data_IF_124750763240
#
_entry.id   IF_124750763240
#
_cell.length_a   1.000
_cell.length_b   1.000
_cell.length_c   1.000
_cell.angle_alpha   90.00
_cell.angle_beta   90.00
_cell.angle_gamma   90.00
#
_symmetry.space_group_name_H-M   'P 1'
#
loop_
_entity.id
_entity.type
_entity.pdbx_description
1 polymer ?
#
# COMPACT_ATOMS: atom_id res chain seq x y z
N UNK A 1 6.33 10.09 3.01
CA UNK A 1 6.73 11.02 3.69
C UNK A 1 6.30 11.12 4.58
N UNK A 2 4.71 11.29 4.84
CA UNK A 2 3.99 11.18 6.21
C UNK A 2 4.45 9.50 6.87
N UNK A 3 3.31 8.48 6.13
CA UNK A 3 3.43 6.85 6.00
C UNK A 3 5.05 6.57 6.57
N UNK A 4 6.27 7.04 5.89
CA UNK A 4 7.18 6.85 5.92
C UNK A 4 8.17 7.47 6.60
N UNK A 5 7.45 8.34 7.54
CA UNK A 5 8.45 9.23 8.46
C UNK A 5 9.72 9.64 8.29
N UNK A 6 9.96 9.73 6.67
CA UNK A 6 11.17 10.58 5.99
C UNK A 6 10.88 11.74 5.25
N UNK A 7 11.16 13.05 5.20
CA UNK A 7 11.53 13.72 3.76
C UNK A 7 11.74 13.34 2.83
N UNK A 8 11.51 13.60 1.79
CA UNK A 8 12.37 12.40 0.47
C UNK A 8 13.46 14.11 -0.04
N UNK A 9 14.20 13.75 -0.68
CA UNK A 9 15.19 14.83 -1.20
C UNK A 9 14.37 15.51 -2.41
N UNK A 10 14.49 16.76 -2.54
CA UNK A 10 13.98 17.29 -3.98
C UNK A 10 15.27 16.78 -5.29
N UNK A 11 14.98 16.61 -6.18
CA UNK A 11 15.72 16.19 -7.18
C UNK A 11 16.08 17.37 -7.82
N UNK A 12 17.38 17.54 -8.68
CA UNK A 12 18.11 18.44 -9.15
C UNK A 12 18.39 19.60 -8.66
N UNK A 13 18.12 19.88 -6.91
CA UNK A 13 18.45 20.61 -6.26
C UNK A 13 19.75 20.68 -6.28
N UNK A 14 20.43 21.83 -6.74
CA UNK A 14 21.87 22.27 -6.30
C UNK A 14 22.19 23.17 -5.76
N UNK A 15 22.25 24.02 -6.31
CA UNK A 15 22.08 25.41 -5.90
C UNK A 15 21.26 26.59 -5.76
N UNK A 16 21.40 26.84 -4.61
CA UNK A 16 20.05 27.28 -4.21
C UNK A 16 19.62 28.33 -5.17
N UNK A 17 18.49 29.27 -5.43
CA UNK A 17 18.13 30.46 -6.58
C UNK A 17 18.76 32.24 -5.54
N UNK A 18 19.77 32.27 -5.84
CA UNK A 18 20.26 33.33 -5.52
C UNK A 18 19.24 34.62 -5.23
N UNK A 19 17.88 34.71 -5.47
CA UNK A 19 16.98 35.51 -5.57
C UNK A 19 16.12 35.14 -4.20
N UNK A 20 16.33 34.25 -3.50
CA UNK A 20 15.58 33.56 -2.35
C UNK A 20 16.86 33.34 -0.85
N UNK A 21 16.37 34.23 -0.22
CA UNK A 21 17.18 34.15 0.92
C UNK A 21 16.72 33.12 1.77
N UNK A 22 16.93 31.95 1.63
CA UNK A 22 16.61 31.11 2.44
C UNK A 22 17.00 31.02 4.16
N UNK A 23 17.85 31.87 4.28
CA UNK A 23 18.63 32.41 5.96
C UNK A 23 17.31 33.00 6.48
N UNK A 24 16.56 33.67 5.43
CA UNK A 24 15.36 34.35 6.30
C UNK A 24 14.12 33.59 6.20
N UNK A 25 13.92 32.54 5.45
CA UNK A 25 12.91 31.89 5.84
C UNK A 25 12.73 30.37 6.63
N UNK A 26 11.45 30.02 6.78
CA UNK A 26 11.61 28.81 7.78
C UNK A 26 11.50 27.59 6.98
N UNK A 27 11.91 27.48 5.95
CA UNK A 27 12.54 26.56 4.88
C UNK A 27 13.75 26.36 4.66
N UNK A 28 13.63 24.78 4.45
CA UNK A 28 14.63 24.16 4.11
C UNK A 28 14.46 23.52 3.03
N UNK A 29 15.35 23.05 2.04
CA UNK A 29 15.09 22.25 0.91
C UNK A 29 15.81 20.69 1.49
N UNK A 30 15.42 19.31 1.25
CA UNK A 30 16.70 18.73 2.01
C UNK A 30 17.09 18.43 0.28
N UNK A 31 18.39 18.16 0.41
CA UNK A 31 19.10 17.43 -0.66
C UNK A 31 19.11 16.01 -0.55
N UNK A 32 18.85 15.21 0.60
CA UNK A 32 19.11 13.82 1.24
C UNK A 32 17.98 13.74 1.78
N UNK A 33 17.83 11.94 1.91
CA UNK A 33 16.53 11.83 2.48
C UNK A 33 16.52 11.70 4.21
N UNK A 34 15.77 12.50 4.68
CA UNK A 34 16.35 13.39 6.21
C UNK A 34 14.70 12.62 6.89
N UNK A 35 15.32 11.79 8.18
CA UNK A 35 13.88 11.10 9.18
C UNK A 35 13.18 12.61 9.43
N UNK A 36 12.01 12.25 9.30
CA UNK A 36 10.97 13.61 9.87
C UNK A 36 10.58 13.45 11.03
N UNK A 37 11.53 13.51 11.87
CA UNK A 37 11.11 13.83 13.39
C UNK A 37 9.78 14.77 13.80
N UNK A 38 9.31 14.97 14.98
CA UNK A 38 8.00 15.91 15.27
C UNK A 38 7.71 15.36 16.81
N UNK A 39 7.27 16.11 18.25
CA UNK A 39 6.69 16.39 18.89
C UNK A 39 5.44 16.07 18.93
N UNK A 40 4.52 16.42 17.34
CA UNK A 40 2.98 16.15 17.85
C UNK A 40 2.84 15.42 16.17
N UNK A 41 1.90 15.81 16.16
CA UNK A 41 0.91 14.83 14.48
C UNK A 41 2.18 15.53 13.54
N UNK A 42 2.53 14.76 12.49
CA UNK A 42 3.48 15.32 11.31
C UNK A 42 2.43 15.87 10.53
N UNK A 43 2.92 16.98 9.90
CA UNK A 43 2.25 17.52 8.95
C UNK A 43 2.83 18.20 7.95
N UNK A 44 2.05 18.22 6.50
CA UNK A 44 2.50 18.41 5.14
C UNK A 44 1.56 19.87 4.76
N UNK A 45 2.08 20.96 3.93
CA UNK A 45 1.30 21.56 3.08
C UNK A 45 1.68 20.98 2.04
N UNK A 46 1.07 20.96 0.83
CA UNK A 46 0.93 21.02 -0.11
C UNK A 46 0.01 22.01 -1.11
N UNK A 47 0.68 22.43 -2.32
CA UNK A 47 0.65 23.59 -2.71
C UNK A 47 0.47 23.83 -4.37
N UNK A 48 -0.54 24.48 -5.59
CA UNK A 48 -0.74 24.06 -6.33
C UNK A 48 -1.04 25.24 -7.05
N UNK A 49 -0.58 25.40 -8.25
CA UNK A 49 -0.60 26.84 -8.67
C UNK A 49 -0.79 26.41 -10.47
N UNK A 50 -2.13 26.75 -10.72
CA UNK A 50 -2.11 26.86 -11.86
C UNK A 50 -2.02 28.26 -13.41
N UNK A 51 -1.44 28.21 -14.09
CA UNK A 51 -1.06 29.34 -15.09
C UNK A 51 -2.28 30.20 -15.55
N UNK A 52 -3.64 29.86 -15.37
CA UNK A 52 -4.98 30.66 -15.51
C UNK A 52 -5.26 31.55 -14.14
N UNK A 53 -4.30 31.60 -12.95
CA UNK A 53 -4.81 31.92 -11.71
C UNK A 53 -5.51 30.82 -10.66
N UNK A 54 -6.22 29.93 -10.93
CA UNK A 54 -6.32 29.03 -10.06
C UNK A 54 -5.15 28.20 -8.89
N UNK A 55 -5.67 28.74 -7.79
CA UNK A 55 -4.54 28.41 -6.67
C UNK A 55 -5.80 27.17 -5.96
N UNK A 56 -4.90 26.31 -5.61
CA UNK A 56 -5.24 25.06 -4.70
C UNK A 56 -4.27 25.20 -3.30
N UNK A 57 -4.61 24.76 -2.37
CA UNK A 57 -4.00 24.46 -0.85
C UNK A 57 -4.19 23.43 -0.15
N UNK A 58 -3.77 22.57 0.18
CA UNK A 58 -4.25 21.56 1.26
C UNK A 58 -3.18 21.26 2.53
N UNK A 59 -3.80 20.63 3.01
CA UNK A 59 -2.54 20.42 4.51
C UNK A 59 -3.30 18.78 5.03
N UNK A 60 -2.14 18.42 4.88
CA UNK A 60 -2.02 16.58 5.62
C UNK A 60 -1.91 16.61 7.00
N UNK A 61 -2.10 15.89 7.36
CA UNK A 61 -1.78 15.38 9.07
C UNK A 61 -1.82 14.04 8.97
N UNK A 62 -0.56 13.73 9.53
CA UNK A 62 -0.13 12.16 10.18
C UNK A 62 -1.32 11.52 10.99
N UNK A 63 -1.74 9.89 10.18
CA UNK A 63 -3.12 9.26 11.04
C UNK A 63 -2.64 9.00 12.10
N UNK A 64 -4.05 9.60 12.95
CA UNK A 64 -3.30 8.54 14.01
C UNK A 64 -2.85 7.45 14.42
N UNK A 65 -2.49 7.17 15.56
CA UNK A 65 -1.72 5.84 16.21
C UNK A 65 -2.78 4.66 15.98
N UNK A 66 -2.90 3.47 15.58
CA UNK A 66 -3.86 2.64 15.68
C UNK A 66 -4.17 2.11 17.23
N UNK A 67 -3.61 3.21 18.05
CA UNK A 67 -3.47 2.74 19.70
C UNK A 67 -4.81 3.12 20.07
N UNK A 68 -5.12 3.79 19.61
CA UNK A 68 -6.61 4.31 20.03
C UNK A 68 -8.39 3.44 19.98
N UNK A 69 -8.64 2.19 20.60
CA UNK A 69 -9.38 2.27 21.08
C UNK A 69 -10.05 1.59 19.77
N UNK A 70 -10.04 1.54 18.34
CA UNK A 70 -11.54 1.39 17.67
C UNK A 70 -10.54 -0.41 17.19
N UNK A 71 -11.51 -1.24 17.75
CA UNK A 71 -11.27 -3.25 17.14
C UNK A 71 -10.26 -3.05 15.83
N UNK A 72 -9.07 -3.30 16.31
CA UNK A 72 -8.12 -3.78 15.00
C UNK A 72 -8.82 -4.80 14.27
N UNK A 73 -8.58 -4.81 12.77
CA UNK A 73 -9.07 -5.95 11.97
C UNK A 73 -8.52 -7.26 12.39
N UNK A 74 -7.69 -7.08 13.51
CA UNK A 74 -7.04 -8.45 13.75
C UNK A 74 -7.58 -9.19 14.84
N UNK A 75 -8.89 -8.21 15.78
CA UNK A 75 -9.51 -9.09 16.51
C UNK A 75 -10.79 -10.02 15.92
N UNK A 76 -10.13 -10.32 14.68
CA UNK A 76 -10.94 -11.55 14.09
C UNK A 76 -10.13 -12.38 15.06
N UNK A 77 -10.55 -14.11 14.84
CA UNK A 77 -9.52 -14.96 15.82
C UNK A 77 -8.48 -15.23 14.72
N UNK A 78 -6.90 -15.24 15.24
CA UNK A 78 -6.16 -15.30 14.50
C UNK A 78 -5.87 -17.03 14.97
N UNK A 79 -6.03 -18.00 13.20
CA UNK A 79 -6.05 -19.55 13.78
C UNK A 79 -4.66 -19.32 12.88
N UNK A 80 -3.48 -19.63 13.33
CA UNK A 80 -1.98 -20.14 13.13
C UNK A 80 -2.20 -21.19 12.09
N UNK A 81 -2.88 -22.10 13.06
CA UNK A 81 -3.12 -23.38 11.95
C UNK A 81 -3.55 -23.99 11.36
N UNK A 82 -4.38 -23.14 10.94
CA UNK A 82 -5.78 -23.75 9.81
C UNK A 82 -5.51 -22.89 8.48
N UNK A 83 -5.33 -23.65 7.23
CA UNK A 83 -5.19 -23.14 6.27
C UNK A 83 -6.10 -21.71 5.52
N UNK A 84 -5.60 -21.11 4.90
CA UNK A 84 -6.30 -20.15 4.30
C UNK A 84 -6.76 -20.10 3.01
N UNK A 85 -7.46 -19.96 2.17
CA UNK A 85 -7.44 -19.73 1.13
C UNK A 85 -7.63 -18.00 0.49
N UNK A 86 -6.74 -17.60 0.12
CA UNK A 86 -6.46 -16.45 -0.99
C UNK A 86 -7.19 -17.04 -2.59
N UNK A 87 -8.19 -16.27 -2.78
CA UNK A 87 -8.61 -15.94 -4.50
C UNK A 87 -8.43 -14.81 -5.04
N UNK A 88 -8.18 -15.07 -6.04
CA UNK A 88 -7.91 -13.82 -7.04
C UNK A 88 -8.73 -13.87 -8.65
N UNK A 89 -9.09 -12.73 -8.84
CA UNK A 89 -9.66 -12.90 -9.77
C UNK A 89 -9.45 -11.74 -10.76
N UNK A 90 -9.16 -11.98 -12.25
CA UNK A 90 -9.58 -10.70 -13.64
C UNK A 90 -10.06 -10.78 -14.58
N UNK A 91 -9.87 -9.48 -15.83
CA UNK A 91 -11.00 -9.70 -16.74
C UNK A 91 -10.06 -10.64 -17.95
N UNK A 92 -8.75 -10.94 -17.44
CA UNK A 92 -8.17 -11.31 -19.09
C UNK A 92 -7.22 -12.36 -18.09
N UNK A 93 -6.70 -13.26 -18.66
CA UNK A 93 -5.43 -14.21 -17.70
C UNK A 93 -4.51 -13.40 -17.68
N UNK A 94 -4.00 -12.79 -18.61
CA UNK A 94 -2.87 -12.00 -18.30
C UNK A 94 -2.76 -11.27 -16.81
N UNK A 95 -3.95 -10.47 -16.77
CA UNK A 95 -4.27 -9.73 -15.69
C UNK A 95 -3.95 -10.80 -14.41
N UNK A 96 -4.38 -11.37 -14.50
CA UNK A 96 -4.72 -12.74 -13.47
C UNK A 96 -3.35 -13.31 -13.34
N UNK A 97 -2.39 -13.64 -14.32
CA UNK A 97 -0.94 -13.92 -14.27
C UNK A 97 -0.36 -12.69 -13.82
N UNK A 98 -1.15 -11.49 -13.69
CA UNK A 98 0.29 -10.64 -12.65
C UNK A 98 0.00 -10.25 -11.55
N UNK A 99 -1.58 -10.18 -10.96
CA UNK A 99 -2.39 -10.13 -10.06
C UNK A 99 -1.49 -11.38 -9.19
N UNK A 100 -1.83 -12.67 -9.56
CA UNK A 100 -0.84 -13.72 -8.94
C UNK A 100 0.19 -13.33 -8.38
N UNK A 101 1.03 -12.56 -9.38
CA UNK A 101 2.41 -12.30 -8.77
C UNK A 101 2.88 -11.11 -8.18
N UNK A 102 1.84 -10.28 -8.38
CA UNK A 102 2.08 -9.02 -7.29
C UNK A 102 1.59 -10.04 -5.93
N UNK A 103 0.62 -10.47 -5.96
CA UNK A 103 -0.08 -11.38 -4.62
C UNK A 103 1.35 -11.91 -3.99
N UNK A 104 2.10 -12.86 -5.01
CA UNK A 104 2.90 -13.63 -4.23
C UNK A 104 4.37 -12.78 -4.01
N UNK A 105 4.49 -11.46 -4.59
CA UNK A 105 5.32 -10.78 -3.36
C UNK A 105 5.04 -9.63 -2.47
N UNK A 106 3.64 -9.28 -2.72
CA UNK A 106 3.34 -8.97 -0.95
C UNK A 106 3.27 -10.11 0.30
N UNK A 107 3.23 -11.73 -0.31
CA UNK A 107 3.30 -12.14 0.59
C UNK A 107 4.78 -12.74 1.26
N UNK A 108 5.40 -12.46 0.11
CA UNK A 108 7.16 -13.02 0.66
C UNK A 108 7.69 -11.57 2.06
N UNK A 109 7.13 -10.88 1.37
CA UNK A 109 7.33 -9.45 2.30
C UNK A 109 6.03 -9.21 3.29
N UNK A 110 5.02 -10.45 3.41
CA UNK A 110 4.37 -9.74 4.51
C UNK A 110 4.92 -10.33 5.92
N UNK A 111 4.32 -9.88 7.53
CA UNK A 111 4.54 -10.43 8.46
C UNK A 111 3.66 -11.50 8.31
N UNK A 112 3.73 -12.62 9.43
CA UNK A 112 3.43 -13.65 9.82
C UNK A 112 1.64 -13.68 9.92
N UNK A 113 1.39 -12.44 10.65
CA UNK A 113 0.22 -11.87 11.07
C UNK A 113 -0.78 -11.15 10.13
N UNK A 114 -0.02 -10.79 9.40
CA UNK A 114 -0.90 -10.30 7.78
C UNK A 114 -1.55 -11.43 7.25
N UNK A 115 -1.37 -12.48 7.34
CA UNK A 115 -1.87 -13.52 6.67
C UNK A 115 -3.46 -13.45 5.90
N UNK A 116 -3.89 -13.32 7.55
CA UNK A 116 -5.26 -13.78 7.60
C UNK A 116 -5.72 -12.04 7.01
N UNK A 117 -5.65 -10.77 7.55
CA UNK A 117 -6.24 -9.50 6.65
C UNK A 117 -5.64 -9.77 5.26
N UNK A 118 -4.98 -10.15 4.52
CA UNK A 118 -4.52 -10.19 3.03
C UNK A 118 -5.52 -11.01 2.58
N UNK A 119 -5.76 -12.50 3.03
CA UNK A 119 -6.73 -13.51 2.29
C UNK A 119 -8.32 -12.70 2.68
N UNK A 120 -8.76 -12.67 3.81
CA UNK A 120 -9.82 -11.35 3.96
C UNK A 120 -10.00 -10.36 3.10
N UNK A 121 -9.02 -9.56 2.83
CA UNK A 121 -9.37 -8.28 2.00
C UNK A 121 -9.66 -8.88 0.97
N UNK A 122 -8.99 -9.62 0.41
CA UNK A 122 -9.01 -10.35 -1.12
C UNK A 122 -10.16 -10.75 -1.50
N UNK A 123 -10.86 -11.72 -0.68
CA UNK A 123 -11.79 -12.59 -0.74
C UNK A 123 -13.33 -11.44 -0.61
N UNK A 124 -13.30 -10.60 0.18
CA UNK A 124 -14.50 -9.48 1.11
C UNK A 124 -14.32 -8.63 0.12
N UNK A 125 -13.38 -8.14 -0.43
CA UNK A 125 -13.39 -6.52 -0.18
C UNK A 125 -12.65 -6.49 -1.76
N UNK A 126 -12.59 -7.39 -2.93
CA UNK A 126 -12.96 -7.57 -4.30
C UNK A 126 -13.62 -7.65 -4.98
N UNK A 127 -13.94 -7.31 -6.34
CA UNK A 127 -14.90 -7.78 -7.31
C UNK A 127 -14.39 -9.03 -7.92
N UNK A 128 -15.61 -10.02 -7.72
CA UNK A 128 -14.75 -10.98 -8.58
C UNK A 128 -15.17 -10.83 -10.00
N UNK A 129 -13.99 -11.34 -10.98
CA UNK A 129 -14.37 -11.69 -12.35
C UNK A 129 -14.19 -13.25 -12.72
N UNK A 130 -14.17 -13.38 -14.33
CA UNK A 130 -14.56 -14.80 -14.99
C UNK A 130 -13.17 -15.39 -14.78
N UNK A 131 -11.90 -14.58 -15.23
CA UNK A 131 -10.65 -15.89 -14.98
C UNK A 131 -10.43 -15.56 -13.18
N UNK A 132 -10.67 -16.80 -12.65
CA UNK A 132 -10.06 -17.00 -11.32
C UNK A 132 -8.92 -17.70 -10.62
N UNK A 133 -8.12 -17.84 -10.02
CA UNK A 133 -7.34 -19.04 -9.11
C UNK A 133 -7.37 -18.40 -7.30
N UNK A 134 -6.96 -19.96 -6.95
CA UNK A 134 -6.92 -19.54 -5.38
C UNK A 134 -5.78 -20.13 -5.01
N UNK A 135 -5.57 -20.18 -4.24
CA UNK A 135 -4.19 -20.35 -3.32
C UNK A 135 -4.58 -20.86 -1.88
N UNK A 136 -3.92 -21.90 -1.46
CA UNK A 136 -4.27 -22.84 -0.34
C UNK A 136 -3.16 -22.56 0.49
N UNK A 137 -2.72 -21.95 2.04
CA UNK A 137 -1.92 -22.06 2.64
C UNK A 137 -2.15 -22.14 3.95
N UNK A 138 -0.58 -22.39 4.97
CA UNK A 138 -0.94 -21.99 6.51
C UNK A 138 -0.09 -20.96 6.82
N UNK A 139 0.40 -20.68 5.51
CA UNK A 139 1.95 -19.63 5.63
C UNK A 139 1.68 -18.03 4.91
N UNK A 140 2.24 -17.56 4.99
CA UNK A 140 2.41 -15.84 3.93
C UNK A 140 3.35 -16.51 2.73
N UNK A 141 4.21 -17.28 3.03
CA UNK A 141 5.10 -18.45 2.15
C UNK A 141 4.69 -19.78 1.84
N UNK A 142 3.69 -20.23 2.13
CA UNK A 142 2.63 -21.40 1.19
C UNK A 142 1.84 -20.85 0.17
N UNK A 143 1.17 -19.90 0.57
CA UNK A 143 0.04 -18.81 0.23
C UNK A 143 1.21 -18.59 -1.56
N UNK A 144 2.02 -17.83 -1.08
CA UNK A 144 2.93 -17.20 -2.19
C UNK A 144 3.50 -18.15 -3.36
N UNK A 145 4.13 -19.46 -2.71
CA UNK A 145 4.28 -21.05 -3.42
C UNK A 145 2.86 -21.43 -3.45
N UNK A 146 1.98 -21.12 -3.73
CA UNK A 146 0.52 -21.99 -4.06
C UNK A 146 0.23 -21.37 -5.38
N UNK A 147 0.35 -19.50 -5.64
CA UNK A 147 0.33 -18.58 -6.52
C UNK A 147 1.14 -18.50 -7.60
N UNK A 148 1.94 -19.07 -7.22
CA UNK A 148 3.24 -19.46 -8.68
C UNK A 148 3.05 -20.41 -9.04
N UNK A 149 2.96 -21.71 -8.40
CA UNK A 149 2.27 -23.14 -8.76
C UNK A 149 1.23 -23.60 -9.43
N UNK A 150 0.32 -22.53 -9.63
CA UNK A 150 -0.78 -22.51 -10.40
C UNK A 150 -0.80 -22.16 -12.09
N UNK A 151 -1.53 -23.39 -12.35
CA UNK A 151 -1.85 -22.74 -13.86
C UNK A 151 -3.24 -22.04 -13.75
N UNK A 152 -4.04 -20.96 -14.57
CA UNK A 152 -4.28 -20.12 -14.83
C UNK A 152 -5.68 -20.70 -15.62
N UNK A 153 -6.99 -20.97 -14.59
CA UNK A 153 -8.48 -21.79 -16.26
C UNK A 153 -8.78 -20.72 -16.00
N UNK A 154 -9.70 -20.73 -16.79
CA UNK A 154 -11.10 -19.67 -16.98
C UNK A 154 -11.95 -20.60 -16.21
N UNK A 155 -13.05 -20.27 -15.15
CA UNK A 155 -14.10 -20.41 -15.28
C UNK A 155 -15.33 -19.53 -15.62
N UNK A 156 -16.34 -20.73 -16.31
CA UNK A 156 -16.80 -19.98 -16.91
C UNK A 156 -18.14 -20.04 -15.97
N UNK A 157 -18.78 -18.59 -15.59
CA UNK A 157 -20.53 -18.29 -14.92
C UNK A 157 -21.84 -18.23 -15.47
N UNK A 158 -21.79 -18.38 -16.48
CA UNK A 158 -22.77 -19.19 -17.54
C UNK A 158 -23.69 -19.92 -16.75
N UNK A 159 -24.02 -20.12 -15.80
CA UNK A 159 -24.18 -21.40 -15.27
C UNK A 159 -24.90 -21.35 -13.72
N UNK A 160 -25.37 -19.75 -13.13
CA UNK A 160 -25.74 -19.57 -12.04
C UNK A 160 -26.89 -18.69 -12.46
#
# INVERSE_FOLDING_TARGET
ALKSRTLPPAVNFKTPNPEINFDRLPFAVPTSAVPWTSKGPRRAGISSFGVGGTNAHVILEEAPSETNGLSQPNDAPHHPDLPRTLNISARTPQALGAMAKSFALRLDTAEPNERDAICFTANTARRAFEYRSFATGRTTRGLAESLRANDYARVDLSKH
#
